data_IF_586325939686
#
_entry.id   IF_586325939686
#
_cell.length_a   1.000
_cell.length_b   1.000
_cell.length_c   1.000
_cell.angle_alpha   90.00
_cell.angle_beta   90.00
_cell.angle_gamma   90.00
#
_symmetry.space_group_name_H-M   'P 1'
#
loop_
_entity.id
_entity.type
_entity.pdbx_description
1 polymer ?
#
# COMPACT_ATOMS: atom_id res chain seq x y z
N UNK A 1 -32.67 -18.35 10.73
CA UNK A 1 -32.51 -16.96 9.92
C UNK A 1 -31.55 -16.17 10.66
N UNK A 2 -32.22 -15.46 12.07
CA UNK A 2 -31.41 -14.87 12.95
C UNK A 2 -29.27 -15.44 13.55
N UNK A 3 -29.55 -16.27 13.43
CA UNK A 3 -27.73 -16.34 13.36
C UNK A 3 -27.48 -16.17 12.30
N UNK A 4 -27.75 -16.22 10.91
CA UNK A 4 -26.58 -15.91 9.40
C UNK A 4 -26.56 -14.57 9.08
N UNK A 5 -28.12 -13.29 10.04
CA UNK A 5 -27.60 -12.12 9.61
C UNK A 5 -26.57 -11.69 10.87
N UNK A 6 -26.79 -12.21 11.75
CA UNK A 6 -25.69 -12.09 13.06
C UNK A 6 -24.36 -11.83 12.53
N UNK A 7 -23.86 -13.46 11.89
CA UNK A 7 -22.67 -13.71 10.87
C UNK A 7 -21.97 -12.70 10.27
N UNK A 8 -22.91 -12.57 9.19
CA UNK A 8 -23.31 -11.21 8.09
C UNK A 8 -22.87 -9.81 8.71
N UNK A 9 -23.32 -9.46 9.98
CA UNK A 9 -23.25 -8.34 10.71
C UNK A 9 -22.24 -7.84 11.25
N UNK A 10 -21.36 -9.37 11.78
CA UNK A 10 -19.72 -9.64 12.35
C UNK A 10 -18.88 -9.10 11.51
N UNK A 11 -19.29 -9.78 10.41
CA UNK A 11 -19.33 -9.95 9.32
C UNK A 11 -18.15 -8.29 8.50
N UNK A 12 -19.50 -7.68 8.31
CA UNK A 12 -19.77 -6.51 7.87
C UNK A 12 -18.60 -5.30 8.97
N UNK A 13 -19.05 -5.65 10.22
CA UNK A 13 -18.06 -4.55 11.27
C UNK A 13 -16.46 -4.92 11.28
N UNK A 14 -16.36 -6.13 11.17
CA UNK A 14 -15.01 -6.86 10.74
C UNK A 14 -14.16 -6.36 9.55
N UNK A 15 -15.11 -5.84 8.52
CA UNK A 15 -14.71 -5.54 7.30
C UNK A 15 -14.58 -3.55 7.74
N UNK A 16 -15.38 -2.86 7.91
CA UNK A 16 -15.10 -2.18 8.31
C UNK A 16 -14.11 -1.14 9.46
N UNK A 17 -13.79 -2.33 10.22
CA UNK A 17 -12.80 -1.92 10.82
C UNK A 17 -11.57 -1.94 10.32
N UNK A 18 -11.48 -3.03 9.39
CA UNK A 18 -10.53 -3.27 7.98
C UNK A 18 -10.14 -2.01 7.40
N UNK A 19 -11.15 -1.40 7.24
CA UNK A 19 -11.29 -0.37 5.84
C UNK A 19 -10.30 0.54 7.41
N UNK A 20 -11.04 1.10 8.18
CA UNK A 20 -9.99 2.18 8.89
C UNK A 20 -9.04 2.01 9.47
N UNK A 21 -8.68 0.36 9.51
CA UNK A 21 -7.03 0.44 9.12
C UNK A 21 -6.02 0.29 8.82
N UNK A 22 -6.97 -0.22 6.86
CA UNK A 22 -6.24 0.27 5.38
C UNK A 22 -6.16 1.51 5.81
N UNK A 23 -6.94 2.51 5.92
CA UNK A 23 -6.90 4.53 5.82
C UNK A 23 -5.50 4.58 6.87
N UNK A 24 -5.75 3.75 7.57
CA UNK A 24 -4.42 4.58 8.60
C UNK A 24 -2.83 4.06 7.99
N UNK A 25 -2.91 2.81 6.93
CA UNK A 25 -1.47 2.50 6.33
C UNK A 25 -1.90 3.26 5.11
N UNK A 26 -2.93 4.09 4.84
CA UNK A 26 -2.54 4.68 3.74
C UNK A 26 -3.47 4.29 2.31
N UNK A 27 -3.49 2.91 3.01
CA UNK A 27 -4.21 1.55 1.48
C UNK A 27 -5.74 2.43 1.52
N UNK A 28 -5.85 2.09 -0.20
CA UNK A 28 -7.26 2.14 -0.33
C UNK A 28 -7.82 0.93 -0.04
N UNK A 29 -8.73 0.75 0.50
CA UNK A 29 -9.74 -0.70 1.01
C UNK A 29 -10.93 -0.30 1.07
N UNK A 30 -11.94 -0.64 0.53
CA UNK A 30 -13.79 -0.59 0.37
C UNK A 30 -14.27 -1.46 1.17
N UNK A 31 -14.65 -1.09 1.92
CA UNK A 31 -15.75 -2.83 2.59
C UNK A 31 -17.30 -2.77 2.34
N UNK A 32 -17.38 -1.31 1.48
CA UNK A 32 -18.57 -1.50 0.83
C UNK A 32 -18.47 -2.31 -0.63
N UNK A 33 -18.03 -2.30 -1.26
CA UNK A 33 -17.07 -3.36 -2.03
C UNK A 33 -17.30 -4.58 -1.73
N UNK A 34 -16.30 -4.77 -0.86
CA UNK A 34 -15.69 -6.37 -0.63
C UNK A 34 -16.91 -6.55 0.20
N UNK A 35 -18.05 -6.38 1.06
CA UNK A 35 -19.21 -6.90 0.96
C UNK A 35 -20.27 -7.43 -0.11
N UNK A 36 -20.53 -6.65 -0.67
CA UNK A 36 -21.08 -7.08 -2.35
C UNK A 36 -20.76 -8.00 -2.73
N UNK A 37 -19.08 -8.45 -3.09
CA UNK A 37 -18.52 -8.95 -3.55
C UNK A 37 -18.35 -10.59 -2.80
N UNK A 38 -18.82 -10.35 -2.13
CA UNK A 38 -19.23 -11.77 -0.73
C UNK A 38 -17.72 -12.07 -0.38
N UNK A 39 -16.72 -11.42 -0.30
CA UNK A 39 -15.64 -11.09 0.16
C UNK A 39 -15.16 -12.06 1.70
N UNK A 40 -13.95 -12.91 1.69
CA UNK A 40 -13.88 -13.37 3.06
C UNK A 40 -13.00 -12.25 4.10
N UNK A 41 -13.38 -12.56 5.34
CA UNK A 41 -12.55 -11.50 5.84
C UNK A 41 -10.83 -11.80 5.75
N UNK A 42 -10.70 -12.85 5.58
CA UNK A 42 -8.80 -13.12 5.48
C UNK A 42 -8.48 -12.45 4.24
N UNK A 43 -9.21 -12.89 3.40
CA UNK A 43 -8.78 -12.51 1.74
C UNK A 43 -8.78 -10.66 1.82
N UNK A 44 -9.86 -10.21 2.42
CA UNK A 44 -9.74 -8.73 2.62
C UNK A 44 -8.20 -8.23 3.54
N UNK A 45 -8.34 -8.65 4.53
CA UNK A 45 -6.65 -8.83 5.39
C UNK A 45 -5.76 -9.10 4.41
N UNK A 46 -5.73 -10.04 3.71
CA UNK A 46 -4.38 -10.57 2.76
C UNK A 46 -4.27 -9.32 1.72
N UNK A 47 -5.66 -9.11 1.01
CA UNK A 47 -5.55 -7.86 0.15
C UNK A 47 -4.58 -6.40 0.74
N UNK A 48 -5.31 -5.97 1.44
CA UNK A 48 -4.84 -4.95 2.72
C UNK A 48 -3.43 -5.02 2.87
N UNK A 49 -3.06 -6.41 3.15
CA UNK A 49 -1.51 -6.15 3.35
C UNK A 49 -0.53 -6.28 2.49
N UNK A 50 -0.95 -6.93 1.35
CA UNK A 50 0.00 -7.00 0.21
C UNK A 50 -0.39 -5.46 -0.45
N UNK A 51 -1.33 -4.57 -0.63
CA UNK A 51 -0.63 -3.17 -1.07
C UNK A 51 0.07 -2.34 -0.24
N UNK A 52 -0.67 -2.46 0.86
CA UNK A 52 0.82 -1.80 2.30
C UNK A 52 2.10 -2.31 2.04
N UNK A 53 2.11 -3.47 1.62
CA UNK A 53 3.77 -3.89 1.16
C UNK A 53 4.11 -3.63 0.09
N UNK A 54 3.30 -3.28 -1.30
CA UNK A 54 3.55 -2.78 -2.41
C UNK A 54 3.71 -0.98 -2.44
N UNK A 55 3.03 -0.52 -1.59
CA UNK A 55 3.64 0.58 -1.16
C UNK A 55 4.76 1.21 -0.06
N UNK A 56 5.00 0.20 0.55
CA UNK A 56 6.67 0.11 1.57
C UNK A 56 7.74 -0.16 0.23
N UNK A 57 7.33 -1.11 -0.35
CA UNK A 57 8.37 -1.40 -1.69
C UNK A 57 8.54 -0.47 -2.46
N UNK A 58 7.52 0.58 -2.80
CA UNK A 58 7.80 1.49 -3.52
C UNK A 58 8.63 2.79 -2.83
N UNK A 59 8.59 2.96 -1.45
CA UNK A 59 9.11 3.96 -0.47
C UNK A 59 10.45 3.19 -0.21
N UNK A 60 11.36 2.00 -0.78
CA UNK A 60 12.54 1.31 -0.89
C UNK A 60 13.74 2.46 -1.80
N UNK A 61 13.28 3.83 -1.72
CA UNK A 61 14.05 4.42 -2.37
C UNK A 61 14.78 5.15 -1.01
N UNK A 62 15.45 4.38 -0.52
CA UNK A 62 16.52 4.80 1.01
C UNK A 62 17.13 5.55 0.41
N UNK A 63 17.56 7.03 0.26
CA UNK A 63 18.87 7.83 0.64
C UNK A 63 19.57 7.21 0.86
N UNK A 64 20.31 6.56 1.94
CA UNK A 64 21.50 5.12 1.73
C UNK A 64 21.48 4.21 0.80
N UNK A 65 20.54 3.49 0.08
CA UNK A 65 20.72 2.49 -0.64
C UNK A 65 22.18 3.08 -1.58
N UNK A 66 22.91 2.30 -1.65
CA UNK A 66 24.21 2.22 -3.13
C UNK A 66 23.36 2.32 -4.01
N UNK A 67 23.95 3.73 -5.24
CA UNK A 67 23.11 3.53 -6.54
C UNK A 67 23.51 2.57 -7.05
N UNK A 68 23.28 1.65 -7.97
CA UNK A 68 23.45 0.78 -9.00
C UNK A 68 24.81 1.43 -9.82
N UNK A 69 24.92 2.92 -9.92
CA UNK A 69 25.57 2.94 -10.90
C UNK A 69 27.14 3.22 -9.80
N UNK A 70 27.37 2.79 -8.84
CA UNK A 70 28.75 2.38 -8.18
C UNK A 70 29.62 3.79 -7.53
N UNK A 71 30.38 3.91 -7.25
CA UNK A 71 31.30 5.50 -6.66
C UNK A 71 31.73 5.88 -7.99
N UNK A 72 31.21 5.59 -9.07
CA UNK A 72 31.97 6.32 -10.25
C UNK A 72 31.34 8.04 -10.26
N UNK A 73 32.23 8.86 -9.65
CA UNK A 73 32.37 10.02 -9.62
C UNK A 73 31.71 10.33 -10.85
N UNK A 74 32.10 10.46 -11.79
CA UNK A 74 31.76 10.98 -13.30
C UNK A 74 30.50 11.06 -13.84
N UNK A 75 29.45 9.92 -13.28
CA UNK A 75 28.42 9.80 -13.73
C UNK A 75 27.25 10.31 -12.59
N UNK A 76 27.50 10.53 -11.12
CA UNK A 76 27.22 11.21 -10.36
C UNK A 76 27.24 12.48 -10.46
N UNK A 77 28.28 13.20 -11.10
CA UNK A 77 28.24 14.51 -11.35
C UNK A 77 27.79 15.00 -12.73
N UNK A 78 27.79 14.21 -13.77
CA UNK A 78 26.35 14.54 -14.97
C UNK A 78 25.09 14.14 -14.72
N UNK A 79 24.82 13.43 -13.96
CA UNK A 79 23.48 12.99 -13.41
C UNK A 79 23.04 14.82 -12.75
N UNK A 80 23.63 15.03 -11.98
CA UNK A 80 23.68 16.24 -11.02
C UNK A 80 23.48 17.63 -11.73
N UNK A 81 24.38 17.17 -12.79
CA UNK A 81 24.14 18.76 -14.13
C UNK A 81 22.99 18.77 -14.74
N UNK A 82 22.65 17.59 -15.55
CA UNK A 82 21.51 17.17 -15.77
C UNK A 82 20.18 17.78 -14.93
N UNK A 83 20.09 17.69 -13.90
CA UNK A 83 19.01 17.91 -12.90
C UNK A 83 18.75 19.18 -12.39
N UNK A 84 20.21 20.33 -12.38
CA UNK A 84 20.45 21.74 -12.19
C UNK A 84 20.24 21.89 -13.65
N UNK A 85 20.70 21.69 -14.65
CA UNK A 85 19.78 22.18 -15.67
C UNK A 85 17.99 22.17 -16.00
N UNK A 86 17.52 21.12 -15.85
CA UNK A 86 15.94 21.03 -15.72
C UNK A 86 15.44 22.02 -14.74
N UNK A 87 15.97 22.43 -13.46
CA UNK A 87 15.39 23.64 -12.46
C UNK A 87 15.79 24.84 -12.92
N UNK A 88 16.59 25.25 -14.31
CA UNK A 88 16.85 26.44 -14.49
C UNK A 88 15.95 26.74 -15.58
#
# INVERSE_FOLDING_TARGET
MKAVLEKERKRAKALTTLERQAKRLGVSFDAAKAIQNGMSLEKARQCVLTAASSQSASLKVSPYAPHSDGTNKAKIHAKWEAAWRAVK
#
